data_IF_643691694538
#
_entry.id   IF_643691694538
#
_cell.length_a   1.000
_cell.length_b   1.000
_cell.length_c   1.000
_cell.angle_alpha   90.00
_cell.angle_beta   90.00
_cell.angle_gamma   90.00
#
_symmetry.space_group_name_H-M   'P 1'
#
loop_
_entity.id
_entity.type
_entity.pdbx_description
1 polymer ?
#
# COMPACT_ATOMS: atom_id res chain seq x y z
N UNK A 1 -10.47 26.47 9.73
CA UNK A 1 -11.04 25.00 8.82
C UNK A 1 -10.15 24.67 7.96
N UNK A 2 -9.68 23.23 9.31
CA UNK A 2 -9.18 22.08 8.47
C UNK A 2 -10.16 21.35 8.08
N UNK A 3 -10.17 21.17 6.56
CA UNK A 3 -10.56 20.54 5.47
C UNK A 3 -10.02 18.80 6.28
N UNK A 4 -10.87 18.00 6.83
CA UNK A 4 -10.59 16.48 7.23
C UNK A 4 -9.98 15.33 6.01
N UNK A 5 -9.17 14.80 6.34
CA UNK A 5 -8.40 13.70 5.43
C UNK A 5 -9.61 13.22 4.58
N UNK A 6 -9.65 13.22 3.48
CA UNK A 6 -10.47 12.06 2.55
C UNK A 6 -10.82 10.58 3.04
N UNK A 7 -12.16 10.42 3.59
CA UNK A 7 -12.40 8.96 4.18
C UNK A 7 -13.35 8.65 3.39
N UNK A 8 -13.83 9.19 2.54
CA UNK A 8 -15.12 8.32 1.52
C UNK A 8 -14.21 8.66 -0.11
N UNK A 9 -14.30 7.50 -0.82
CA UNK A 9 -13.78 7.15 -2.12
C UNK A 9 -14.30 8.48 -3.19
N UNK A 10 -15.02 8.75 -3.09
CA UNK A 10 -15.61 10.16 -3.39
C UNK A 10 -14.71 11.41 -3.40
N UNK A 11 -14.40 11.65 -2.57
CA UNK A 11 -13.24 12.34 -1.98
C UNK A 11 -12.22 12.27 -2.36
N UNK A 12 -11.36 10.84 -2.52
CA UNK A 12 -9.89 10.75 -3.44
C UNK A 12 -10.12 10.83 -4.69
N UNK A 13 -11.30 10.29 -5.52
CA UNK A 13 -11.62 10.68 -7.40
C UNK A 13 -11.58 12.24 -7.44
N UNK A 14 -11.81 13.02 -6.42
CA UNK A 14 -12.00 14.57 -6.49
C UNK A 14 -10.49 14.49 -6.66
N UNK A 15 -9.98 14.85 -5.94
CA UNK A 15 -8.27 14.75 -5.14
C UNK A 15 -7.47 13.98 -6.12
N UNK A 16 -7.78 12.87 -6.79
CA UNK A 16 -7.12 12.53 -8.17
C UNK A 16 -7.73 13.15 -9.02
N UNK A 17 -8.56 14.01 -9.59
CA UNK A 17 -8.75 14.94 -10.72
C UNK A 17 -7.67 16.27 -10.79
N UNK A 18 -7.48 16.70 -9.94
CA UNK A 18 -6.36 17.52 -9.32
C UNK A 18 -5.12 16.92 -10.48
N UNK A 19 -4.01 18.28 -11.13
CA UNK A 19 -2.79 17.81 -11.34
C UNK A 19 -1.97 17.08 -10.02
N UNK A 20 -2.14 17.59 -9.28
CA UNK A 20 -1.18 16.60 -7.98
C UNK A 20 -1.73 16.43 -6.93
N UNK A 21 -1.74 15.49 -6.13
CA UNK A 21 -2.24 14.83 -4.69
C UNK A 21 -1.26 15.55 -3.79
N UNK A 22 -2.44 15.32 -2.68
CA UNK A 22 -0.94 16.32 -1.03
C UNK A 22 0.08 15.22 -0.82
N UNK A 23 -0.66 14.13 -0.93
CA UNK A 23 0.26 12.63 -0.86
C UNK A 23 1.35 12.21 -1.67
N UNK A 24 0.89 12.64 -3.11
CA UNK A 24 1.86 12.15 -4.23
C UNK A 24 3.17 13.18 -3.51
N UNK A 25 4.36 11.84 -3.25
CA UNK A 25 5.65 12.20 -3.12
C UNK A 25 6.52 11.38 -4.20
N UNK A 26 6.99 12.58 -4.79
CA UNK A 26 8.01 12.32 -6.16
C UNK A 26 9.45 11.11 -5.96
N UNK A 27 9.56 10.82 -4.68
CA UNK A 27 10.55 10.28 -4.33
C UNK A 27 10.33 8.42 -3.75
N UNK A 28 11.47 7.66 -4.70
CA UNK A 28 11.15 6.39 -4.26
C UNK A 28 11.58 6.07 -2.74
N UNK A 29 11.05 5.56 -1.34
CA UNK A 29 11.49 5.09 -0.60
C UNK A 29 12.58 4.05 -0.09
N UNK A 30 13.55 4.18 0.08
CA UNK A 30 14.49 3.54 0.73
C UNK A 30 14.21 2.36 1.01
N UNK A 31 12.93 2.21 2.02
CA UNK A 31 12.39 0.84 2.31
C UNK A 31 11.54 -0.20 1.36
N UNK A 32 11.14 0.75 0.25
CA UNK A 32 10.79 -0.05 -0.91
C UNK A 32 11.44 -0.37 -1.70
N UNK A 33 12.61 0.32 -2.07
CA UNK A 33 13.84 -0.33 -2.99
C UNK A 33 14.84 -1.20 -1.79
N UNK A 34 14.59 -1.56 -0.72
CA UNK A 34 15.11 -2.39 -0.22
C UNK A 34 14.38 -3.24 -0.09
N UNK A 35 13.03 -3.64 -0.09
CA UNK A 35 12.19 -4.93 -0.09
C UNK A 35 12.06 -5.49 -1.26
N UNK A 36 12.33 -4.55 -2.80
CA UNK A 36 12.66 -5.14 -4.23
C UNK A 36 13.76 -5.77 -4.18
N UNK A 37 14.94 -5.22 -3.39
CA UNK A 37 16.14 -5.95 -3.27
C UNK A 37 16.45 -7.28 -2.56
N UNK A 38 15.52 -7.42 -1.98
CA UNK A 38 15.76 -8.31 -0.58
C UNK A 38 14.90 -9.42 -1.24
N UNK A 39 16.02 -10.66 -1.39
CA UNK A 39 15.47 -12.04 -1.42
C UNK A 39 14.67 -12.76 -2.91
N UNK A 40 14.71 -11.55 -4.18
CA UNK A 40 14.46 -11.81 -5.37
C UNK A 40 12.62 -12.35 -5.21
N UNK A 41 12.21 -11.16 -4.67
CA UNK A 41 10.89 -11.43 -4.96
C UNK A 41 10.53 -11.48 -6.43
N UNK A 42 9.73 -12.44 -7.22
CA UNK A 42 9.40 -12.27 -8.56
C UNK A 42 7.75 -11.13 -8.89
N UNK A 43 7.09 -11.38 -7.96
CA UNK A 43 5.41 -11.26 -7.95
C UNK A 43 5.48 -10.16 -6.67
N UNK A 44 4.99 -9.02 -6.67
CA UNK A 44 4.91 -7.99 -5.85
C UNK A 44 3.69 -7.44 -6.03
N UNK A 45 2.68 -7.14 -4.30
CA UNK A 45 1.18 -6.17 -4.86
C UNK A 45 1.09 -4.93 -3.92
N UNK A 46 0.66 -4.31 -4.72
CA UNK A 46 0.62 -3.02 -4.15
C UNK A 46 -0.76 -2.72 -3.61
N UNK A 47 -1.08 -2.68 -2.40
CA UNK A 47 -2.37 -2.01 -1.71
C UNK A 47 -2.16 -0.14 -1.92
N UNK A 48 -3.55 0.28 -2.63
CA UNK A 48 -3.93 1.26 -2.42
C UNK A 48 -3.06 2.08 -3.68
N UNK A 49 -2.32 1.77 -4.76
CA UNK A 49 -1.41 1.86 -5.57
C UNK A 49 -1.81 3.68 -6.40
N UNK A 50 -2.53 3.90 -5.93
CA UNK A 50 -3.08 5.39 -6.77
C UNK A 50 -2.67 5.90 -8.35
N UNK A 51 -1.81 6.78 -8.36
CA UNK A 51 -1.53 6.77 -10.04
C UNK A 51 -0.45 6.04 -10.35
N UNK A 52 0.09 4.59 -9.76
CA UNK A 52 0.42 3.73 -9.98
C UNK A 52 2.48 4.16 -9.88
N UNK A 53 2.91 4.78 -9.38
CA UNK A 53 4.26 5.28 -9.64
C UNK A 53 4.79 4.41 -8.80
N UNK A 54 4.91 3.73 -7.86
CA UNK A 54 5.59 2.60 -6.79
C UNK A 54 5.82 1.54 -7.91
N UNK A 55 4.16 1.05 -8.26
CA UNK A 55 3.86 -0.02 -9.60
C UNK A 55 4.89 0.15 -11.02
N UNK A 56 4.73 1.22 -11.12
CA UNK A 56 6.21 1.66 -12.37
C UNK A 56 7.72 1.22 -11.95
N UNK A 57 8.02 2.02 -10.84
CA UNK A 57 9.29 1.57 -10.12
C UNK A 57 9.67 0.13 -9.85
N UNK A 58 8.55 -0.63 -8.91
CA UNK A 58 8.71 -1.75 -9.06
C UNK A 58 8.86 -2.58 -10.47
N UNK A 59 8.37 -2.33 -11.75
CA UNK A 59 8.16 -3.03 -13.03
C UNK A 59 9.27 -2.64 -13.55
N UNK A 60 10.16 -1.53 -13.38
CA UNK A 60 11.42 -1.03 -13.71
C UNK A 60 12.60 -1.71 -13.67
N UNK A 61 12.31 -2.70 -12.09
CA UNK A 61 13.37 -3.59 -11.58
C UNK A 61 13.13 -4.96 -11.90
N UNK A 62 12.57 -5.29 -13.11
CA UNK A 62 12.30 -6.71 -13.52
C UNK A 62 11.05 -7.06 -13.11
N UNK A 63 10.45 -7.00 -11.78
CA UNK A 63 8.98 -7.62 -11.26
C UNK A 63 7.55 -7.54 -11.90
N UNK A 64 7.55 -8.54 -11.61
CA UNK A 64 5.99 -8.89 -11.64
C UNK A 64 5.19 -8.01 -10.67
N UNK A 65 4.65 -6.83 -11.16
CA UNK A 65 3.59 -5.75 -9.93
C UNK A 65 2.66 -5.77 -10.39
N UNK A 66 1.22 -5.80 -8.90
CA UNK A 66 0.00 -6.21 -9.83
C UNK A 66 -0.70 -4.69 -8.55
N UNK A 67 -1.30 -3.16 -8.86
CA UNK A 67 -1.61 -2.62 -7.90
C UNK A 67 -3.23 -2.50 -7.74
N UNK A 68 -3.70 -2.17 -6.78
CA UNK A 68 -4.84 -2.26 -6.47
C UNK A 68 -5.60 -1.06 -5.96
N UNK A 69 -6.36 -0.20 -6.54
CA UNK A 69 -6.83 0.77 -5.75
C UNK A 69 -8.02 1.15 -6.27
N UNK A 70 -8.99 1.63 -5.24
CA UNK A 70 -10.25 1.26 -5.01
C UNK A 70 -10.87 2.73 -6.06
N UNK A 71 -10.38 3.57 -6.68
CA UNK A 71 -10.14 5.12 -6.82
C UNK A 71 -10.30 4.79 -8.76
N UNK A 72 -11.43 4.70 -9.34
CA UNK A 72 -11.26 4.07 -10.90
C UNK A 72 -10.25 5.71 -11.50
N UNK A 73 -10.51 6.59 -11.02
CA UNK A 73 -9.34 8.13 -11.73
C UNK A 73 -8.44 7.76 -11.16
N UNK A 74 -7.91 7.05 -10.32
CA UNK A 74 -6.32 6.94 -10.03
C UNK A 74 -5.90 5.53 -10.52
N UNK A 75 -6.46 4.78 -10.82
CA UNK A 75 -6.05 3.82 -11.97
C UNK A 75 -6.14 4.05 -13.18
N UNK A 76 -7.14 5.00 -13.65
CA UNK A 76 -6.68 5.73 -15.23
C UNK A 76 -5.56 6.36 -15.45
N UNK A 77 -5.54 7.23 -14.32
CA UNK A 77 -4.05 7.73 -14.37
C UNK A 77 -2.98 6.54 -14.55
N UNK A 78 -2.70 5.91 -13.58
CA UNK A 78 -1.90 4.53 -13.76
C UNK A 78 -1.46 4.27 -14.84
N UNK A 79 -2.77 3.55 -15.42
CA UNK A 79 -2.56 2.65 -16.76
C UNK A 79 -2.48 3.88 -17.77
N UNK A 80 -2.37 5.25 -17.86
CA UNK A 80 -1.98 6.47 -19.01
C UNK A 80 -0.46 6.89 -18.48
N UNK A 81 -0.07 6.57 -17.30
CA UNK A 81 1.77 6.50 -16.97
C UNK A 81 2.28 5.62 -17.58
N UNK A 82 1.89 4.21 -17.78
CA UNK A 82 2.49 2.91 -17.86
C UNK A 82 1.91 2.95 -19.76
N UNK A 83 1.22 3.58 -20.03
CA UNK A 83 1.69 3.68 -21.60
C UNK A 83 2.59 4.11 -22.29
N UNK A 84 3.31 5.25 -21.33
CA UNK A 84 4.40 6.22 -21.62
C UNK A 84 5.95 5.45 -21.71
N UNK A 85 5.71 4.43 -20.70
CA UNK A 85 6.74 3.29 -20.45
C UNK A 85 6.86 2.11 -21.02
N UNK A 86 8.03 1.10 -20.88
CA UNK A 86 8.72 0.00 -21.08
C UNK A 86 7.90 -1.03 -20.08
N UNK A 87 7.60 -1.03 -19.36
CA UNK A 87 7.42 -1.49 -18.53
C UNK A 87 5.35 -2.02 -18.20
N UNK A 88 5.25 -2.94 -17.65
CA UNK A 88 3.51 -3.43 -17.81
C UNK A 88 2.72 -4.16 -16.47
N UNK A 89 3.12 -3.23 -15.19
CA UNK A 89 2.23 -3.74 -14.04
C UNK A 89 1.12 -3.57 -14.79
N UNK A 90 0.37 -4.44 -13.93
CA UNK A 90 -1.39 -5.01 -13.51
C UNK A 90 -2.01 -3.68 -12.78
N UNK A 91 -2.94 -2.90 -13.26
CA UNK A 91 -3.76 -2.30 -12.18
C UNK A 91 -5.25 -2.70 -12.29
N UNK A 92 -5.64 -2.90 -11.31
CA UNK A 92 -7.28 -3.05 -11.15
C UNK A 92 -7.85 -2.29 -10.11
N UNK A 93 -9.27 -2.05 -10.25
CA UNK A 93 -9.82 -1.08 -9.39
C UNK A 93 -10.75 -1.91 -8.81
N UNK A 94 -10.14 -2.13 -6.93
CA UNK A 94 -10.47 -2.73 -6.21
C UNK A 94 -10.28 -2.72 -5.06
N UNK A 95 -11.44 -3.32 -4.04
CA UNK A 95 -11.38 -2.65 -2.47
C UNK A 95 -10.15 -3.15 -1.83
N UNK A 96 -9.09 -2.99 -1.05
CA UNK A 96 -8.04 -3.91 -0.43
C UNK A 96 -8.67 -4.37 0.77
N UNK A 97 -10.06 -4.47 1.00
CA UNK A 97 -10.86 -4.89 2.34
C UNK A 97 -11.62 -6.53 1.73
N UNK A 98 -11.52 -6.36 0.05
CA UNK A 98 -11.99 -7.63 -0.64
C UNK A 98 -11.31 -7.43 -1.72
N UNK A 99 -10.64 -8.34 -2.03
CA UNK A 99 -9.48 -8.60 -3.22
C UNK A 99 -9.79 -10.13 -3.87
N UNK A 100 -11.01 -10.36 -4.02
CA UNK A 100 -11.51 -12.19 -4.49
C UNK A 100 -11.57 -11.88 -6.14
N UNK A 101 -10.94 -10.98 -6.60
CA UNK A 101 -10.89 -10.91 -8.02
C UNK A 101 -9.06 -11.27 -8.17
N UNK A 102 -8.28 -11.24 -6.80
CA UNK A 102 -6.59 -11.66 -6.79
C UNK A 102 -6.59 -13.11 -6.56
N UNK A 103 -5.91 -13.76 -7.41
CA UNK A 103 -5.35 -15.12 -6.95
C UNK A 103 -3.63 -14.99 -6.69
N UNK A 104 -3.53 -15.42 -5.37
CA UNK A 104 -2.10 -15.57 -4.65
C UNK A 104 -1.33 -17.10 -4.98
N UNK A 105 -0.21 -17.17 -4.80
CA UNK A 105 0.55 -15.95 -3.26
C UNK A 105 1.24 -14.89 -4.39
N UNK A 106 1.33 -14.12 -3.61
CA UNK A 106 2.42 -13.39 -4.45
C UNK A 106 3.98 -13.48 -3.23
N UNK A 107 4.59 -12.86 -3.91
CA UNK A 107 6.09 -13.29 -2.92
C UNK A 107 6.18 -11.96 -2.18
N UNK A 108 5.79 -10.69 -2.31
CA UNK A 108 6.02 -9.59 -0.99
C UNK A 108 4.71 -8.88 -1.40
N UNK A 109 4.33 -7.57 -0.61
CA UNK A 109 3.22 -6.67 -0.64
C UNK A 109 3.77 -5.19 -0.12
N UNK A 110 3.16 -4.18 -0.54
CA UNK A 110 3.36 -3.06 0.12
C UNK A 110 2.14 -2.29 0.05
N UNK A 111 2.03 -0.81 1.12
CA UNK A 111 1.47 -0.43 1.56
C UNK A 111 1.91 1.13 1.18
N UNK A 112 1.71 1.93 0.97
CA UNK A 112 2.17 3.78 1.26
C UNK A 112 1.25 4.47 1.49
N UNK A 113 0.69 4.57 2.69
CA UNK A 113 -0.62 5.25 3.01
C UNK A 113 -2.04 4.79 2.62
N UNK A 114 -2.11 3.71 2.66
CA UNK A 114 -3.71 3.14 2.08
C UNK A 114 -4.35 2.63 3.39
N UNK A 115 -3.47 2.04 4.40
CA UNK A 115 -4.03 1.25 5.71
C UNK A 115 -4.47 1.75 7.18
N UNK A 116 -3.29 3.21 6.67
CA UNK A 116 -4.23 4.11 7.99
C UNK A 116 -5.37 4.71 7.76
N UNK A 117 -5.40 4.77 6.63
CA UNK A 117 -7.25 5.49 5.91
C UNK A 117 -8.33 4.01 6.36
N UNK A 118 -8.50 2.74 6.66
CA UNK A 118 -9.12 2.65 7.00
C UNK A 118 -9.57 2.04 8.42
N UNK A 119 -11.08 2.02 8.30
CA UNK A 119 -11.39 1.67 10.15
C UNK A 119 -11.09 0.12 10.39
N UNK A 120 -11.33 -0.02 11.54
CA UNK A 120 -10.90 -1.37 12.70
C UNK A 120 -11.64 -2.77 11.69
N UNK A 121 -12.74 -2.28 10.80
CA UNK A 121 -13.31 -3.66 10.60
C UNK A 121 -12.50 -3.87 9.30
N UNK A 122 -12.27 -2.64 8.07
CA UNK A 122 -11.77 -2.36 7.08
C UNK A 122 -9.64 -3.41 7.70
N UNK A 123 -9.09 -2.67 8.56
CA UNK A 123 -8.01 -3.51 8.84
C UNK A 123 -8.04 -4.44 9.26
N UNK A 124 -9.08 -5.53 9.74
CA UNK A 124 -9.21 -6.67 10.32
C UNK A 124 -9.37 -7.45 8.34
N UNK A 125 -10.17 -7.06 7.85
CA UNK A 125 -10.68 -7.14 6.35
C UNK A 125 -9.12 -7.46 5.79
N UNK A 126 -8.81 -6.20 5.59
CA UNK A 126 -6.99 -5.96 4.60
C UNK A 126 -6.12 -7.34 5.40
N UNK A 127 -6.10 -7.33 6.48
CA UNK A 127 -4.86 -8.26 7.29
C UNK A 127 -5.56 -9.71 6.63
N UNK A 128 -6.66 -9.90 6.80
CA UNK A 128 -7.27 -11.13 5.69
C UNK A 128 -6.98 -11.69 4.66
N UNK A 129 -7.07 -10.81 3.72
CA UNK A 129 -6.78 -10.81 2.26
C UNK A 129 -5.82 -10.85 1.99
N UNK A 130 -4.38 -10.05 3.05
CA UNK A 130 -3.22 -10.30 2.84
C UNK A 130 -2.86 -11.93 3.08
N UNK A 131 -3.18 -12.45 4.18
CA UNK A 131 -2.98 -13.57 4.68
C UNK A 131 -3.30 -14.67 3.49
N UNK A 132 -3.89 -14.28 2.92
CA UNK A 132 -4.42 -15.17 1.12
C UNK A 132 -3.56 -15.36 0.57
N UNK A 133 -2.96 -13.48 0.37
CA UNK A 133 -2.31 -13.29 -1.26
C UNK A 133 -1.34 -13.61 -0.90
N UNK A 134 -0.64 -13.47 -0.01
CA UNK A 134 1.17 -13.77 0.42
C UNK A 134 1.38 -14.76 0.82
N UNK A 135 2.31 -15.39 0.14
CA UNK A 135 3.02 -17.00 0.70
C UNK A 135 3.37 -16.94 2.14
N UNK A 136 3.11 -18.02 2.35
CA UNK A 136 4.17 -17.73 4.09
C UNK A 136 5.73 -17.39 3.85
N UNK A 137 6.24 -16.77 4.74
CA UNK A 137 7.56 -16.07 4.25
C UNK A 137 7.65 -14.72 3.72
N UNK A 138 6.73 -14.38 3.34
CA UNK A 138 6.35 -13.29 2.28
C UNK A 138 6.57 -12.21 3.14
N UNK A 139 6.96 -11.05 2.68
CA UNK A 139 7.01 -9.61 3.60
C UNK A 139 5.85 -8.75 2.93
N UNK A 140 5.49 -7.97 3.87
CA UNK A 140 4.71 -7.04 3.96
C UNK A 140 5.12 -6.03 4.42
N UNK A 141 5.16 -4.93 3.56
CA UNK A 141 6.01 -3.27 4.00
C UNK A 141 4.79 -2.11 3.94
N UNK A 142 4.59 -1.71 5.28
CA UNK A 142 3.92 -0.52 5.37
C UNK A 142 4.73 0.37 5.56
N UNK A 143 4.06 1.69 5.31
CA UNK A 143 4.11 3.00 5.62
C UNK A 143 2.77 3.53 6.01
N UNK A 144 2.89 4.03 7.50
CA UNK A 144 1.47 4.59 7.80
C UNK A 144 1.50 5.81 8.73
N UNK A 145 0.66 6.19 8.83
CA UNK A 145 0.57 7.64 9.72
C UNK A 145 0.58 6.94 11.41
N UNK A 146 0.95 7.81 12.53
CA UNK A 146 0.30 7.11 13.79
C UNK A 146 -0.73 6.96 14.23
N UNK A 147 -1.32 8.02 13.56
CA UNK A 147 -3.28 8.55 13.83
C UNK A 147 -3.32 8.80 12.63
N UNK A 148 -4.08 8.07 12.46
CA UNK A 148 -5.49 7.65 11.61
C UNK A 148 -6.46 8.51 11.31
N UNK A 149 -6.83 9.29 10.09
CA UNK A 149 -8.24 9.61 10.00
C UNK A 149 -9.03 9.14 10.92
N UNK A 150 -8.98 7.68 11.12
CA UNK A 150 -10.22 6.93 11.72
C UNK A 150 -9.72 7.30 13.68
N UNK A 151 -9.06 8.16 13.75
CA UNK A 151 -8.66 7.63 15.74
C UNK A 151 -7.95 6.90 16.03
N UNK A 152 -7.91 5.95 14.95
CA UNK A 152 -7.13 4.14 15.35
C UNK A 152 -5.70 4.60 15.65
N UNK A 153 -5.19 4.25 17.11
CA UNK A 153 -3.80 4.48 16.88
C UNK A 153 -3.24 2.99 16.31
N UNK A 154 -1.73 3.87 15.16
CA UNK A 154 -1.02 2.75 14.94
C UNK A 154 0.19 2.71 15.16
N UNK A 155 0.66 2.60 17.13
CA UNK A 155 2.17 2.81 17.39
C UNK A 155 2.31 1.26 16.73
N UNK A 156 3.97 1.18 16.98
CA UNK A 156 4.58 -0.23 16.72
C UNK A 156 3.59 -1.76 17.42
N UNK A 157 3.16 -1.19 18.94
CA UNK A 157 2.19 -2.11 19.40
C UNK A 157 0.92 -2.68 18.75
N UNK A 158 0.38 -1.59 18.20
CA UNK A 158 -0.65 -1.67 17.89
C UNK A 158 -0.72 -2.57 16.53
N UNK A 159 -0.01 -1.82 15.57
CA UNK A 159 0.22 -2.84 14.72
C UNK A 159 0.71 -4.37 14.51
N UNK A 160 1.23 -4.22 15.81
CA UNK A 160 1.59 -5.93 16.17
C UNK A 160 0.57 -6.51 16.18
N UNK A 161 -0.29 -6.17 17.57
CA UNK A 161 -1.63 -6.78 17.40
C UNK A 161 -2.55 -6.90 16.60
N UNK A 162 -2.81 -5.72 15.43
CA UNK A 162 -4.07 -6.16 14.35
C UNK A 162 -3.08 -7.05 13.23
N UNK A 163 -2.08 -7.22 13.29
CA UNK A 163 -1.52 -8.10 12.40
C UNK A 163 -0.88 -9.52 12.92
N UNK A 164 -0.95 -9.68 14.28
CA UNK A 164 -0.76 -11.23 14.91
C UNK A 164 -1.25 -12.18 14.11
N UNK A 165 -3.32 -12.53 13.55
CA UNK A 165 -3.54 -13.50 13.45
C UNK A 165 -2.71 -13.99 12.31
N UNK A 166 -1.97 -13.53 11.74
CA UNK A 166 -1.17 -14.58 9.80
C UNK A 166 -0.13 -13.37 9.87
N UNK A 167 0.81 -12.56 10.69
CA UNK A 167 2.01 -12.04 10.23
C UNK A 167 2.46 -11.74 11.76
N UNK A 168 3.90 -11.92 11.57
CA UNK A 168 5.00 -11.16 12.68
C UNK A 168 5.87 -10.02 12.48
N UNK A 169 5.68 -8.92 12.90
CA UNK A 169 6.24 -7.90 12.95
C UNK A 169 7.81 -7.84 13.35
N UNK A 170 8.36 -7.53 11.94
CA UNK A 170 10.22 -7.94 11.95
C UNK A 170 10.52 -6.72 12.43
N UNK A 171 10.03 -5.63 12.64
CA UNK A 171 10.62 -4.61 12.34
C UNK A 171 9.47 -2.92 12.52
N UNK A 172 9.76 -1.63 13.16
CA UNK A 172 9.27 -1.23 13.02
C UNK A 172 10.32 0.42 12.72
N UNK A 173 9.75 1.26 12.07
CA UNK A 173 10.69 2.45 11.95
C UNK A 173 10.51 3.83 12.21
N UNK A 174 10.37 4.91 12.93
CA UNK A 174 9.90 6.17 12.43
C UNK A 174 10.15 6.87 11.25
N UNK A 175 9.53 7.75 10.54
CA UNK A 175 9.52 7.72 9.38
C UNK A 175 9.58 9.09 9.47
N UNK A 176 10.72 10.00 8.29
CA UNK A 176 10.85 10.98 8.21
C UNK A 176 10.45 11.59 6.62
N UNK A 177 9.31 10.96 6.35
CA UNK A 177 8.60 11.37 4.97
C UNK A 177 7.61 12.02 5.00
N UNK A 178 7.08 12.49 6.21
CA UNK A 178 6.04 13.43 6.42
C UNK A 178 6.30 14.14 7.61
N UNK A 179 5.89 15.87 7.80
CA UNK A 179 5.93 16.19 9.11
C UNK A 179 4.90 15.56 10.37
N UNK A 180 4.11 14.64 9.57
CA UNK A 180 3.33 13.95 11.03
C UNK A 180 4.24 12.72 11.08
N UNK A 181 4.03 12.62 12.34
CA UNK A 181 4.58 11.44 13.01
C UNK A 181 3.78 9.98 12.27
N UNK A 182 4.77 9.12 11.98
CA UNK A 182 4.32 7.98 11.08
C UNK A 182 5.57 7.14 11.18
N UNK A 183 5.22 5.80 10.66
CA UNK A 183 6.43 4.81 10.74
C UNK A 183 6.64 3.93 9.59
N UNK A 184 7.54 3.22 8.74
CA UNK A 184 7.54 2.01 8.46
C UNK A 184 7.43 0.63 9.32
N UNK A 185 6.83 -0.39 8.71
CA UNK A 185 6.51 -1.68 9.45
C UNK A 185 6.99 -2.82 8.49
N UNK A 186 7.92 -3.77 8.39
CA UNK A 186 8.07 -4.86 8.29
C UNK A 186 7.53 -6.15 9.07
N UNK A 187 6.48 -6.82 8.19
CA UNK A 187 5.99 -7.92 8.66
C UNK A 187 5.76 -8.94 7.50
N UNK A 188 6.03 -10.03 8.47
CA UNK A 188 6.16 -11.50 7.78
C UNK A 188 5.25 -12.44 7.65
N UNK A 189 4.83 -12.72 6.73
CA UNK A 189 3.14 -14.15 6.88
C UNK A 189 4.39 -15.12 7.86
N UNK A 190 3.30 -15.38 8.46
CA UNK A 190 3.38 -16.89 9.12
C UNK A 190 3.47 -17.69 8.25
#
# INVERSE_FOLDING_TARGET
MTKGAPTASADFDRAYRLPFTFWGDFRIPKELETLVQSGTPRSILELGCGAGRYSCYVAQQGLDVTGVDFSPVAIAKAQKHVAQEKVRPEFLVGDVTHLDMLRGPFDASFDVGCFHCLDAEGQRAYVSELSRLLRSGGTHLIWAMDSSPSDIPLSPAAVKEIFAPGFELQNARPSRRRIVPSHWYWLVRA
#
